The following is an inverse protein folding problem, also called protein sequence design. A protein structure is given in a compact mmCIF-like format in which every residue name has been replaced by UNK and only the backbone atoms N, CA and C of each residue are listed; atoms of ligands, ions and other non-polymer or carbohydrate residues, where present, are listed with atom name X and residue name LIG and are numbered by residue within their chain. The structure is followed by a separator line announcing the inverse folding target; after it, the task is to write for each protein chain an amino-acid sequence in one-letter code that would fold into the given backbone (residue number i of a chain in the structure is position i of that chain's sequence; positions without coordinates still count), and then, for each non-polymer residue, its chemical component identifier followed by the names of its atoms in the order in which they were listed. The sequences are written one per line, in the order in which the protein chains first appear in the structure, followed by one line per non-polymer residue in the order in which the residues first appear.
data_IF_246125866038
#
_entry.id   IF_246125866038
#
_cell.length_a   1.000
_cell.length_b   1.000
_cell.length_c   1.000
_cell.angle_alpha   90.00
_cell.angle_beta   90.00
_cell.angle_gamma   90.00
#
_symmetry.space_group_name_H-M   'P 1'
#
loop_
_entity.id
_entity.type
_entity.pdbx_description
1 polymer ?
#
# COMPACT_ATOMS: atom_id res chain seq x y z
N UNK A 1 -9.05 29.99 46.36
CA UNK A 1 -8.38 30.89 47.16
C UNK A 1 -7.23 30.30 46.81
N UNK A 2 -5.49 30.60 46.65
CA UNK A 2 -4.71 30.61 47.08
C UNK A 2 -4.31 30.49 48.06
N UNK A 3 -3.09 29.82 49.10
CA UNK A 3 -2.62 29.78 50.32
C UNK A 3 -1.62 31.10 49.88
N UNK A 4 -1.54 31.42 48.90
CA UNK A 4 -0.23 32.74 48.65
C UNK A 4 -1.49 34.14 48.52
N UNK A 5 -2.20 34.11 48.17
CA UNK A 5 -3.69 34.67 48.06
C UNK A 5 -3.81 35.27 49.59
N UNK A 6 -4.20 34.10 50.36
CA UNK A 6 -4.80 34.09 51.90
C UNK A 6 -3.84 35.16 52.74
N UNK A 7 -2.66 34.54 52.06
CA UNK A 7 -0.74 35.14 52.78
C UNK A 7 -1.32 36.74 52.99
N UNK A 8 -1.46 37.18 51.40
CA UNK A 8 -1.60 38.45 50.95
C UNK A 8 -2.49 39.35 51.23
N UNK A 9 -3.87 38.82 52.35
CA UNK A 9 -4.99 38.94 52.62
C UNK A 9 -4.48 39.14 53.86
N UNK A 10 -3.96 38.00 54.74
CA UNK A 10 -3.63 38.55 56.05
C UNK A 10 -2.56 39.29 56.62
N UNK A 11 -1.94 39.91 55.55
CA UNK A 11 -1.31 41.11 55.52
C UNK A 11 -1.83 42.04 55.63
N UNK A 12 -2.83 42.62 54.76
CA UNK A 12 -3.49 43.54 54.26
C UNK A 12 -4.51 43.82 55.75
N UNK A 13 -5.11 42.73 56.69
CA UNK A 13 -5.69 42.67 57.96
C UNK A 13 -4.47 42.91 58.80
N UNK A 14 -3.58 42.88 59.10
CA UNK A 14 -2.81 43.15 60.03
C UNK A 14 -2.30 44.64 60.08
N UNK A 15 -2.36 45.27 58.78
CA UNK A 15 -2.09 46.69 58.36
C UNK A 15 -3.59 47.42 59.19
N UNK A 16 -5.08 46.81 58.66
CA UNK A 16 -6.31 47.58 58.98
C UNK A 16 -6.59 47.69 60.75
N UNK A 17 -6.10 46.34 61.12
CA UNK A 17 -6.30 46.08 62.14
C UNK A 17 -5.59 47.06 63.08
N UNK A 18 -4.63 46.93 63.05
CA UNK A 18 -3.30 48.18 63.68
C UNK A 18 -3.60 49.25 63.38
N UNK A 19 -4.48 49.76 62.60
CA UNK A 19 -5.13 51.32 62.58
C UNK A 19 -6.13 51.14 63.20
N UNK A 20 -7.33 50.43 63.03
CA UNK A 20 -8.45 50.02 64.03
C UNK A 20 -7.89 49.91 65.73
N UNK A 21 -7.37 49.57 65.81
CA UNK A 21 -6.21 49.63 67.59
C UNK A 21 -5.87 50.40 68.34
N UNK A 22 -6.13 51.79 67.29
CA UNK A 22 -5.55 53.22 66.86
C UNK A 22 -6.34 53.64 68.07
N UNK A 23 -6.04 54.97 68.76
CA UNK A 23 -7.31 55.95 69.16
C UNK A 23 -7.69 56.92 67.67
N UNK A 24 -8.68 57.55 67.07
CA UNK A 24 -9.88 56.80 67.85
C UNK A 24 -10.00 56.10 67.06
N UNK A 25 -10.73 55.18 67.58
CA UNK A 25 -10.88 53.56 67.15
C UNK A 25 -11.76 53.50 65.98
N UNK A 26 -11.54 53.58 65.07
CA UNK A 26 -12.20 53.26 63.77
C UNK A 26 -12.73 51.93 63.24
N UNK A 27 -13.57 51.80 62.95
CA UNK A 27 -13.65 50.18 62.22
C UNK A 27 -13.84 50.13 60.02
N UNK A 28 -12.92 49.24 60.12
CA UNK A 28 -12.90 49.32 58.44
C UNK A 28 -13.63 48.05 58.46
N UNK A 29 -14.63 48.17 56.89
CA UNK A 29 -14.53 46.83 56.06
C UNK A 29 -13.60 46.24 55.58
N UNK A 30 -12.83 45.27 56.50
CA UNK A 30 -11.33 44.62 55.67
C UNK A 30 -11.55 43.49 54.55
N UNK A 31 -12.60 43.34 54.64
CA UNK A 31 -12.76 42.14 53.43
C UNK A 31 -13.37 43.17 51.99
N UNK A 32 -13.81 43.81 52.11
CA UNK A 32 -14.21 44.59 51.04
C UNK A 32 -13.50 45.32 50.61
N UNK A 33 -12.51 46.04 51.39
CA UNK A 33 -10.78 46.33 50.83
C UNK A 33 -10.11 46.01 49.93
N UNK A 34 -9.53 44.36 50.86
CA UNK A 34 -8.29 43.58 49.89
C UNK A 34 -9.30 43.16 48.96
N UNK A 35 -10.65 42.73 48.99
CA UNK A 35 -10.96 42.61 47.51
C UNK A 35 -10.84 43.23 46.51
N UNK A 36 -10.68 44.87 46.09
CA UNK A 36 -10.27 45.38 45.42
C UNK A 36 -9.56 45.21 44.72
N UNK A 37 -9.20 45.31 43.50
CA UNK A 37 -8.53 45.51 42.45
C UNK A 37 -6.98 46.37 42.94
N UNK A 38 -5.97 45.73 42.31
CA UNK A 38 -4.66 45.96 42.89
C UNK A 38 -4.27 47.55 43.38
N UNK A 39 -4.67 49.00 42.26
CA UNK A 39 -4.32 50.53 42.42
C UNK A 39 -5.30 50.44 43.57
N UNK A 40 -6.53 50.40 43.19
CA UNK A 40 -7.55 50.46 44.25
C UNK A 40 -7.44 49.99 46.20
N UNK A 41 -7.13 48.95 45.88
CA UNK A 41 -6.89 48.57 47.32
C UNK A 41 -5.52 48.85 47.90
N UNK A 42 -4.41 49.26 47.22
CA UNK A 42 -3.19 49.99 47.13
C UNK A 42 -3.35 51.40 47.92
N UNK A 43 -4.05 51.91 47.20
CA UNK A 43 -4.80 53.24 47.38
C UNK A 43 -5.12 53.83 48.82
N UNK A 44 -5.80 52.90 49.15
CA UNK A 44 -7.16 52.65 50.44
C UNK A 44 -6.05 52.35 51.59
N UNK A 45 -5.15 51.34 51.36
CA UNK A 45 -4.23 50.95 52.73
C UNK A 45 -3.57 52.17 52.71
N UNK A 46 -2.85 52.98 51.51
CA UNK A 46 -2.16 54.32 51.98
C UNK A 46 -2.75 55.09 52.50
N UNK A 47 -3.79 55.23 52.36
CA UNK A 47 -4.67 56.27 52.75
C UNK A 47 -5.15 56.12 54.34
N UNK A 48 -5.20 54.58 55.16
CA UNK A 48 -5.10 54.26 56.13
C UNK A 48 -4.23 54.28 56.93
N UNK A 49 -3.18 54.29 56.11
CA UNK A 49 -1.66 54.46 57.61
C UNK A 49 -1.99 55.72 57.68
N UNK A 50 -1.82 56.76 56.26
CA UNK A 50 -1.80 57.62 55.97
C UNK A 50 -2.46 58.36 57.45
N UNK A 51 -4.12 58.47 57.58
CA UNK A 51 -4.85 59.08 58.59
C UNK A 51 -4.96 58.80 59.48
N UNK A 52 -4.78 57.53 59.79
CA UNK A 52 -4.84 56.59 61.19
C UNK A 52 -3.43 56.46 61.86
N UNK A 53 -2.39 56.68 61.63
CA UNK A 53 -1.60 55.69 62.07
C UNK A 53 -0.53 57.44 62.91
N UNK A 54 -0.59 56.93 63.81
CA UNK A 54 -0.27 58.36 65.28
C UNK A 54 1.03 58.18 65.26
N UNK A 55 1.68 56.62 65.55
CA UNK A 55 3.17 56.77 66.24
C UNK A 55 4.13 56.07 64.79
N UNK A 56 5.15 57.06 64.37
CA UNK A 56 6.17 57.16 63.92
C UNK A 56 6.59 56.38 63.36
N UNK A 57 7.14 55.90 64.57
CA UNK A 57 8.04 54.67 65.08
C UNK A 57 7.43 53.23 64.43
N UNK A 58 6.48 52.75 63.80
CA UNK A 58 5.78 51.89 63.34
C UNK A 58 5.81 52.21 61.65
N UNK A 59 5.59 53.41 60.88
CA UNK A 59 5.36 53.35 59.99
C UNK A 59 5.98 53.04 58.72
N UNK A 60 7.65 52.78 59.19
CA UNK A 60 8.55 52.13 58.15
C UNK A 60 7.90 50.38 58.36
N UNK A 61 7.57 50.14 59.14
CA UNK A 61 7.09 48.85 59.30
C UNK A 61 5.67 48.24 58.34
N UNK A 62 5.35 49.57 58.44
CA UNK A 62 3.39 49.31 57.62
C UNK A 62 3.96 49.76 55.97
N UNK A 63 4.53 51.02 56.00
CA UNK A 63 5.02 50.69 54.93
C UNK A 63 6.18 49.21 53.78
N UNK A 64 7.03 48.93 54.73
CA UNK A 64 7.72 47.87 54.11
C UNK A 64 6.21 46.52 53.65
N UNK A 65 4.99 46.65 54.87
CA UNK A 65 4.32 45.69 54.76
C UNK A 65 3.50 46.07 53.22
N UNK A 66 3.07 47.26 53.10
CA UNK A 66 2.52 47.71 51.91
C UNK A 66 3.41 47.46 50.49
N UNK A 67 4.85 47.05 50.87
CA UNK A 67 5.63 46.81 50.05
C UNK A 67 5.43 45.64 49.36
N UNK A 68 5.20 44.67 50.17
CA UNK A 68 5.21 43.35 50.05
C UNK A 68 4.08 43.00 49.34
N UNK A 69 2.78 43.78 49.98
CA UNK A 69 1.50 43.63 49.89
C UNK A 69 1.51 43.93 48.21
N UNK A 70 1.99 45.07 47.71
CA UNK A 70 1.83 45.86 46.17
C UNK A 70 2.60 44.81 45.66
N UNK A 71 3.48 44.12 46.06
CA UNK A 71 4.76 42.89 45.03
C UNK A 71 3.33 41.83 44.61
N UNK A 72 2.90 41.46 45.92
CA UNK A 72 2.40 39.60 46.14
C UNK A 72 0.55 40.02 45.06
N UNK A 73 -0.25 41.24 45.66
CA UNK A 73 -1.46 41.23 44.37
C UNK A 73 -1.01 41.43 43.33
N UNK A 74 -0.09 41.75 42.71
CA UNK A 74 -0.04 42.01 41.20
C UNK A 74 0.11 40.19 40.84
N UNK A 75 0.75 39.91 41.46
CA UNK A 75 1.47 38.40 41.04
C UNK A 75 -0.12 37.57 41.38
N UNK A 76 -1.22 37.85 42.38
CA UNK A 76 -2.05 37.21 42.87
C UNK A 76 -3.34 37.45 41.75
N UNK A 77 -3.18 38.12 41.12
CA UNK A 77 -4.05 38.86 40.20
C UNK A 77 -4.06 38.28 38.49
N UNK A 78 -2.61 37.88 38.55
CA UNK A 78 -2.28 37.42 36.99
C UNK A 78 -3.09 36.31 36.62
N UNK A 79 -3.69 36.10 35.56
CA UNK A 79 -4.68 34.34 35.52
C UNK A 79 -3.46 33.24 34.56
N UNK A 80 -2.19 34.02 34.32
CA UNK A 80 -1.11 32.85 33.77
C UNK A 80 -0.37 32.82 34.45
N UNK A 81 0.28 31.39 34.55
CA UNK A 81 1.43 30.94 35.30
C UNK A 81 2.96 32.40 35.14
N UNK A 82 3.36 32.12 36.29
CA UNK A 82 4.25 32.93 36.65
C UNK A 82 6.05 32.85 35.76
N UNK A 83 6.49 33.47 34.87
CA UNK A 83 7.93 32.90 34.61
C UNK A 83 8.76 32.92 35.87
N UNK A 84 10.07 31.62 35.46
CA UNK A 84 11.14 31.45 36.69
C UNK A 84 12.13 32.66 37.08
N UNK A 85 11.92 34.00 36.51
CA UNK A 85 12.15 35.46 36.55
C UNK A 85 11.51 35.87 37.93
N UNK A 86 10.37 35.91 37.73
CA UNK A 86 9.10 36.23 38.09
C UNK A 86 8.78 35.76 39.62
N UNK A 87 8.70 34.18 39.73
CA UNK A 87 8.75 33.23 40.48
C UNK A 87 10.29 33.62 41.52
N UNK A 88 11.69 33.85 40.94
CA UNK A 88 12.80 34.00 41.98
C UNK A 88 12.33 35.50 42.91
N UNK A 89 11.97 36.00 42.10
CA UNK A 89 11.80 37.90 42.63
C UNK A 89 10.69 37.32 43.73
N UNK A 90 9.46 36.83 43.49
CA UNK A 90 8.72 36.85 44.67
C UNK A 90 9.09 36.01 45.88
N UNK A 91 10.35 34.93 45.80
CA UNK A 91 10.32 34.16 46.58
C UNK A 91 11.19 34.66 47.04
N UNK A 92 12.32 35.11 46.66
CA UNK A 92 13.41 36.55 47.38
C UNK A 92 12.29 37.46 48.29
N UNK A 93 11.57 37.87 47.74
CA UNK A 93 10.45 39.27 48.50
C UNK A 93 10.23 38.84 49.81
N UNK A 94 9.65 37.30 49.81
CA UNK A 94 8.64 36.42 50.83
C UNK A 94 9.48 36.01 52.01
N UNK A 95 11.17 35.53 51.40
CA UNK A 95 11.93 35.33 52.00
C UNK A 95 12.92 36.28 52.99
N UNK A 96 13.12 37.18 52.36
CA UNK A 96 14.00 38.57 53.16
C UNK A 96 12.26 39.03 54.15
N UNK A 97 11.43 39.11 53.67
CA UNK A 97 10.01 39.85 54.44
C UNK A 97 9.70 38.94 56.03
N UNK A 98 9.57 37.14 55.70
CA UNK A 98 9.60 36.46 56.94
C UNK A 98 10.62 36.53 57.54
N UNK A 99 11.98 36.12 57.65
CA UNK A 99 12.80 36.67 57.89
C UNK A 99 12.91 37.77 59.00
N UNK A 100 12.67 38.99 58.15
CA UNK A 100 12.67 39.97 58.87
C UNK A 100 11.43 40.26 60.20
N UNK A 101 10.20 39.57 59.99
CA UNK A 101 9.30 39.56 60.33
C UNK A 101 9.63 38.84 61.78
N UNK A 102 10.38 37.35 61.84
CA UNK A 102 10.37 36.88 62.63
C UNK A 102 11.26 37.39 63.76
N UNK A 103 12.20 38.48 62.97
CA UNK A 103 13.39 39.21 63.90
C UNK A 103 12.98 40.18 64.47
N UNK A 104 11.67 40.84 63.77
CA UNK A 104 10.79 41.66 64.71
C UNK A 104 10.39 41.76 65.98
N UNK A 105 9.70 40.13 65.75
CA UNK A 105 8.92 39.56 66.66
C UNK A 105 10.19 39.46 67.85
N UNK A 106 11.33 39.07 67.70
CA UNK A 106 11.97 38.34 68.48
C UNK A 106 12.29 39.27 69.61
N UNK A 107 11.41 39.25 70.92
CA UNK A 107 11.62 39.75 71.95
C UNK A 107 12.89 39.96 73.04
N UNK A 108 13.80 38.64 72.68
CA UNK A 108 15.19 38.89 73.48
C UNK A 108 16.54 39.24 72.99
N UNK A 109 15.72 40.79 72.55
CA UNK A 109 17.39 41.27 71.71
C UNK A 109 16.18 42.91 72.20
N UNK A 110 17.48 43.96 71.79
CA UNK A 110 16.64 45.18 72.80
C UNK A 110 16.94 45.84 71.78
N UNK A 111 17.47 45.91 70.18
CA UNK A 111 17.98 46.40 69.28
C UNK A 111 16.57 46.95 68.16
N UNK A 112 17.22 48.11 67.50
CA UNK A 112 16.53 48.54 66.08
C UNK A 112 17.27 47.37 64.85
N UNK A 113 16.06 47.32 64.16
CA UNK A 113 16.40 46.51 63.01
C UNK A 113 16.37 47.25 61.87
N UNK A 114 17.00 46.49 61.20
CA UNK A 114 17.22 47.01 59.88
C UNK A 114 16.31 46.76 58.88
N UNK A 115 15.70 47.48 58.13
CA UNK A 115 14.24 47.12 56.54
C UNK A 115 14.88 47.83 55.87
N UNK A 116 15.22 46.70 54.85
CA UNK A 116 15.52 47.09 52.73
C UNK A 116 13.99 46.63 52.06
N UNK A 117 13.91 47.50 51.89
CA UNK A 117 12.63 47.40 50.57
C UNK A 117 12.99 48.49 49.64
N UNK A 118 12.12 48.11 48.14
CA UNK A 118 12.32 49.52 47.54
C UNK A 118 13.47 50.18 47.29
N UNK A 119 14.93 49.50 47.33
CA UNK A 119 15.24 50.41 47.52
C UNK A 119 16.02 51.44 48.60
N UNK A 120 15.31 51.48 49.64
CA UNK A 120 15.37 51.90 50.78
C UNK A 120 15.70 51.42 51.83
N UNK A 121 16.55 52.00 52.53
CA UNK A 121 17.04 51.49 54.33
C UNK A 121 16.26 52.35 55.29
N UNK A 122 15.84 51.26 55.93
CA UNK A 122 15.14 52.49 57.45
C UNK A 122 15.21 51.23 58.80
N UNK A 123 15.69 51.93 59.77
CA UNK A 123 15.82 51.21 60.98
C UNK A 123 14.31 51.23 61.98
N UNK A 124 14.17 49.97 62.68
CA UNK A 124 12.90 49.97 63.22
C UNK A 124 12.91 49.41 64.57
N UNK A 125 11.98 49.99 65.58
CA UNK A 125 12.41 49.43 67.00
C UNK A 125 11.39 48.02 66.62
N UNK A 126 12.09 46.86 67.15
CA UNK A 126 11.15 45.63 67.45
C UNK A 126 10.03 45.83 68.19
N UNK A 127 9.22 44.64 67.86
CA UNK A 127 7.61 45.34 68.76
C UNK A 127 7.69 44.48 69.95
N UNK A 128 8.78 44.99 70.94
CA UNK A 128 8.83 45.40 72.46
C UNK A 128 8.34 46.23 73.07
N UNK A 129 7.30 45.74 73.85
CA UNK A 129 6.55 46.83 74.82
C UNK A 129 7.28 47.15 76.11
N UNK A 130 7.99 48.43 75.85
CA UNK A 130 8.43 49.03 76.77
C UNK A 130 7.94 49.61 77.96
N UNK A 131 6.00 49.32 78.07
CA UNK A 131 5.70 49.94 79.32
C UNK A 131 5.43 49.30 80.59
N UNK A 132 6.13 48.21 80.36
CA UNK A 132 6.24 47.40 81.79
C UNK A 132 7.16 47.59 82.64
N UNK A 133 6.62 47.75 84.25
CA UNK A 133 7.84 48.04 84.72
C UNK A 133 8.12 46.48 85.28
N UNK A 134 7.75 45.46 85.05
CA UNK A 134 7.98 43.80 84.97
C UNK A 134 8.90 43.47 84.37
N UNK A 135 10.21 43.02 84.83
CA UNK A 135 11.72 42.52 84.33
C UNK A 135 11.59 40.93 83.05
N UNK A 136 9.98 41.00 82.55
CA UNK A 136 9.73 39.86 81.61
C UNK A 136 9.13 40.85 80.44
N UNK A 137 9.89 41.20 79.20
CA UNK A 137 9.60 41.49 77.60
C UNK A 137 8.46 41.47 77.47
N UNK A 138 7.38 42.39 76.65
CA UNK A 138 6.37 41.44 75.96
C UNK A 138 6.27 42.09 74.57
N UNK A 139 5.76 41.42 73.76
CA UNK A 139 4.90 41.87 72.36
C UNK A 139 4.24 43.72 72.44
N UNK A 140 4.46 44.55 71.81
CA UNK A 140 3.84 45.42 71.39
C UNK A 140 2.29 45.23 70.62
N UNK A 141 1.68 46.14 70.59
CA UNK A 141 0.13 45.90 70.25
C UNK A 141 0.47 45.50 68.82
N UNK A 142 1.23 46.14 67.97
CA UNK A 142 1.35 45.54 66.45
C UNK A 142 2.19 44.13 66.33
N UNK A 143 3.01 43.98 67.48
CA UNK A 143 3.35 42.61 67.32
C UNK A 143 2.57 41.23 67.95
N UNK A 144 1.22 41.95 68.47
CA UNK A 144 0.62 41.06 69.13
C UNK A 144 -0.41 40.67 67.98
N UNK A 145 -0.66 42.17 67.17
CA UNK A 145 -1.61 41.71 65.75
C UNK A 145 -0.57 41.20 64.52
N UNK A 146 0.62 41.19 64.60
CA UNK A 146 1.35 40.36 63.58
C UNK A 146 0.82 39.11 63.90
N UNK A 147 1.33 38.78 65.13
CA UNK A 147 1.03 37.29 65.92
C UNK A 147 0.41 37.31 65.75
N UNK A 148 -1.31 37.15 65.99
CA UNK A 148 -2.83 36.86 65.83
C UNK A 148 -2.96 36.52 64.23
N UNK A 149 -2.30 37.14 63.34
CA UNK A 149 -3.33 37.35 62.06
C UNK A 149 -2.06 36.53 60.96
N UNK A 150 -1.24 36.82 61.23
CA UNK A 150 0.08 36.03 60.17
C UNK A 150 0.24 34.94 60.68
N UNK A 151 1.46 35.31 61.72
CA UNK A 151 2.37 34.35 62.46
C UNK A 151 2.03 32.74 63.00
N UNK A 152 0.80 32.77 64.00
CA UNK A 152 0.38 31.41 64.38
C UNK A 152 -0.02 31.14 63.40
N UNK A 153 -0.09 31.20 62.00
CA UNK A 153 -0.48 30.21 61.05
C UNK A 153 0.81 29.79 60.11
N UNK A 154 1.98 30.36 60.72
CA UNK A 154 3.33 29.87 59.58
C UNK A 154 3.76 28.82 61.06
N UNK A 155 4.47 27.62 60.66
CA UNK A 155 5.05 26.92 61.26
C UNK A 155 6.04 26.80 60.67
N UNK A 156 7.01 27.73 60.39
CA UNK A 156 8.27 27.73 60.05
C UNK A 156 9.24 28.48 61.31
N UNK A 157 9.84 28.13 61.83
CA UNK A 157 11.03 28.44 62.77
C UNK A 157 12.60 28.79 62.28
N UNK A 158 13.24 28.35 61.17
CA UNK A 158 14.09 28.31 60.83
C UNK A 158 13.98 28.79 59.61
N UNK A 159 15.42 29.40 58.81
CA UNK A 159 15.71 30.03 57.69
C UNK A 159 15.36 28.64 56.38
N UNK A 160 15.68 27.59 56.83
CA UNK A 160 15.56 26.45 55.85
C UNK A 160 13.48 26.04 55.92
N UNK A 161 13.37 26.25 56.99
CA UNK A 161 11.38 25.68 57.00
C UNK A 161 11.04 26.90 56.43
N UNK A 162 11.46 28.38 56.52
CA UNK A 162 10.86 29.30 55.57
C UNK A 162 10.83 29.43 54.32
N UNK A 163 12.32 29.21 53.89
CA UNK A 163 12.40 28.67 52.83
C UNK A 163 11.47 27.92 51.76
N UNK A 164 11.62 26.68 52.88
CA UNK A 164 10.39 25.42 52.15
C UNK A 164 8.97 25.65 52.30
N UNK A 165 8.39 26.62 53.82
CA UNK A 165 7.29 27.43 53.40
C UNK A 165 6.68 28.15 52.13
N UNK A 166 8.23 28.70 51.56
CA UNK A 166 7.51 30.02 50.56
C UNK A 166 7.39 29.13 48.94
N UNK A 167 8.21 28.06 49.11
CA UNK A 167 8.33 26.83 48.21
C UNK A 167 7.16 26.40 47.66
N UNK A 168 6.54 26.07 48.72
CA UNK A 168 4.95 25.41 48.62
C UNK A 168 4.46 26.59 48.15
N UNK A 169 3.71 27.63 48.86
CA UNK A 169 3.06 28.83 48.38
C UNK A 169 2.97 28.81 47.31
N UNK A 170 4.41 29.27 46.66
CA UNK A 170 4.61 29.77 45.52
C UNK A 170 4.12 28.85 44.26
N UNK A 171 4.46 27.08 44.74
CA UNK A 171 4.46 26.03 43.97
C UNK A 171 2.73 25.60 43.70
N UNK A 172 1.98 25.97 45.03
CA UNK A 172 0.39 25.69 44.68
C UNK A 172 -0.07 26.91 44.00
N UNK A 173 0.26 28.02 44.01
CA UNK A 173 -0.27 29.02 43.07
C UNK A 173 0.13 28.92 41.75
N UNK A 174 1.27 28.34 41.16
CA UNK A 174 1.88 28.21 39.91
C UNK A 174 1.15 27.11 39.64
N UNK A 175 0.44 25.95 40.42
CA UNK A 175 0.00 24.75 39.86
C UNK A 175 -1.59 25.56 39.88
N UNK A 176 -2.16 26.23 40.38
CA UNK A 176 -3.39 26.79 40.28
C UNK A 176 -3.65 27.52 39.05
N UNK A 177 -2.78 28.01 38.78
CA UNK A 177 -2.65 29.07 37.24
C UNK A 177 -2.10 27.57 36.53
N UNK A 178 -1.60 27.18 36.58
CA UNK A 178 -0.75 26.56 35.36
C UNK A 178 -2.24 25.20 35.02
N UNK A 179 -3.27 24.90 35.66
CA UNK A 179 -4.23 23.72 35.63
C UNK A 179 -5.68 24.20 34.37
N UNK A 180 -5.51 25.72 34.15
CA UNK A 180 -6.36 25.74 33.03
C UNK A 180 -6.09 26.23 31.69
N UNK A 181 -4.55 25.87 31.86
CA UNK A 181 -3.67 26.42 30.97
C UNK A 181 -3.68 24.82 30.15
N UNK A 182 -3.66 23.92 30.98
CA UNK A 182 -3.11 22.22 31.01
C UNK A 182 -4.33 21.80 30.13
N UNK A 183 -5.52 22.09 30.67
CA UNK A 183 -6.87 21.76 30.51
C UNK A 183 -6.90 22.21 28.87
N UNK A 184 -6.97 23.28 28.94
CA UNK A 184 -7.53 23.70 27.25
C UNK A 184 -6.20 23.02 26.24
N UNK A 185 -5.20 22.91 26.88
CA UNK A 185 -4.37 21.98 25.60
C UNK A 185 -4.31 20.76 25.81
N UNK A 186 -5.12 20.36 26.50
CA UNK A 186 -4.91 18.80 26.61
C UNK A 186 -6.72 18.59 25.83
N UNK A 187 -7.35 19.64 26.01
CA UNK A 187 -8.85 19.30 25.01
C UNK A 187 -8.47 19.63 23.81
N UNK A 188 -7.13 20.64 23.43
CA UNK A 188 -6.85 20.55 21.96
C UNK A 188 -6.86 19.38 21.42
N UNK A 189 -5.47 18.83 21.91
CA UNK A 189 -4.67 17.88 21.71
C UNK A 189 -6.22 16.15 21.44
N UNK A 190 -6.70 16.48 22.62
CA UNK A 190 -7.96 15.39 22.06
C UNK A 190 -9.20 15.58 20.62
N UNK A 191 -9.17 16.90 20.68
CA UNK A 191 -9.94 17.48 19.27
C UNK A 191 -8.84 17.07 18.22
N UNK A 192 -7.75 17.47 17.99
CA UNK A 192 -6.57 16.93 17.09
C UNK A 192 -6.50 15.38 16.85
N UNK A 193 -6.51 14.67 17.82
CA UNK A 193 -6.30 13.27 18.20
C UNK A 193 -7.75 12.65 17.52
N UNK A 194 -9.33 13.10 17.88
CA UNK A 194 -9.96 12.57 17.30
C UNK A 194 -9.95 12.72 15.85
N UNK A 195 -9.61 14.36 14.67
CA UNK A 195 -10.11 14.71 13.83
C UNK A 195 -9.01 13.44 13.05
N UNK A 196 -7.54 13.34 13.55
CA UNK A 196 -6.30 12.78 12.77
C UNK A 196 -7.21 11.03 12.82
N UNK A 197 -7.90 10.89 13.71
CA UNK A 197 -8.28 9.20 13.96
C UNK A 197 -9.44 9.26 12.46
N UNK A 198 -10.27 10.43 12.58
CA UNK A 198 -11.09 10.21 11.68
C UNK A 198 -10.80 10.03 9.86
N UNK A 199 -9.57 11.19 9.64
CA UNK A 199 -9.13 10.85 8.94
C UNK A 199 -8.56 9.59 8.14
N UNK A 200 -7.54 8.97 9.19
CA UNK A 200 -7.41 7.94 9.12
C UNK A 200 -7.79 6.92 8.53
N UNK A 201 -9.05 6.42 9.22
CA UNK A 201 -10.54 5.70 8.98
C UNK A 201 -11.43 6.22 7.66
N UNK A 202 -11.05 7.30 7.21
CA UNK A 202 -11.37 7.70 5.64
C UNK A 202 -10.33 6.93 4.75
N UNK A 203 -9.38 7.12 4.87
CA UNK A 203 -8.07 6.35 4.03
C UNK A 203 -8.11 5.34 3.94
N UNK A 204 -8.11 4.58 5.03
CA UNK A 204 -8.32 3.17 4.81
C UNK A 204 -9.04 2.66 4.70
N UNK A 205 -10.57 2.79 4.60
CA UNK A 205 -11.68 2.69 4.14
C UNK A 205 -11.50 3.38 2.50
N UNK A 206 -11.06 4.15 2.16
CA UNK A 206 -10.71 4.24 0.68
C UNK A 206 -9.42 3.60 -0.04
N UNK A 207 -8.61 3.35 0.20
CA UNK A 207 -7.67 2.13 0.16
C UNK A 207 -8.05 0.53 -0.04
N UNK A 208 -9.30 0.59 1.17
CA UNK A 208 -9.87 -1.31 0.96
C UNK A 208 -10.54 -0.82 -0.81
N UNK A 209 -11.23 -0.07 -1.14
CA UNK A 209 -11.84 0.05 -2.36
C UNK A 209 -11.19 0.18 -3.46
N UNK A 210 -9.85 0.76 -3.42
CA UNK A 210 -9.22 0.86 -4.36
C UNK A 210 -8.62 -0.69 -4.54
N UNK A 211 -8.23 -1.34 -3.11
CA UNK A 211 -7.71 -2.59 -3.09
C UNK A 211 -8.62 -3.74 -4.11
N UNK A 212 -10.16 -3.59 -3.44
CA UNK A 212 -10.99 -4.10 -4.81
C UNK A 212 -10.45 -3.87 -5.98
N UNK A 213 -10.82 -2.81 -6.07
CA UNK A 213 -10.75 -2.35 -7.94
C UNK A 213 -9.76 -3.07 -8.82
N UNK A 214 -8.47 -2.60 -7.85
CA UNK A 214 -7.29 -3.15 -8.68
C UNK A 214 -7.48 -4.73 -8.87
N UNK A 215 -7.68 -5.30 -7.90
CA UNK A 215 -8.02 -6.91 -7.78
C UNK A 215 -8.93 -7.38 -8.76
N UNK A 216 -10.43 -5.93 -9.25
CA UNK A 216 -10.99 -6.80 -10.35
C UNK A 216 -10.27 -6.67 -11.71
N UNK A 217 -9.64 -5.78 -11.52
CA UNK A 217 -8.81 -5.24 -13.36
C UNK A 217 -8.21 -5.97 -12.77
N UNK A 218 -7.14 -6.71 -12.22
CA UNK A 218 -6.10 -7.75 -12.67
C UNK A 218 -6.62 -9.27 -12.86
N UNK A 219 -8.38 -9.50 -12.10
CA UNK A 219 -8.78 -10.51 -13.17
C UNK A 219 -9.49 -10.19 -14.55
N UNK A 220 -9.68 -8.44 -14.64
CA UNK A 220 -10.35 -8.67 -16.13
C UNK A 220 -8.73 -8.74 -17.05
N UNK A 221 -7.52 -8.39 -16.77
CA UNK A 221 -6.22 -8.14 -16.75
C UNK A 221 -6.03 -10.06 -17.74
N UNK A 222 -6.27 -10.48 -16.65
CA UNK A 222 -5.68 -12.27 -16.80
C UNK A 222 -7.04 -12.66 -17.93
N UNK A 223 -8.18 -12.56 -17.98
CA UNK A 223 -9.11 -13.01 -18.75
C UNK A 223 -9.18 -12.32 -20.24
N UNK A 224 -8.70 -11.35 -20.16
CA UNK A 224 -7.92 -10.93 -21.81
C UNK A 224 -6.60 -11.10 -22.02
N UNK A 225 -5.86 -11.36 -21.32
CA UNK A 225 -4.82 -12.83 -21.34
C UNK A 225 -5.31 -14.01 -22.08
N UNK A 226 -5.78 -14.59 -21.45
CA UNK A 226 -6.52 -15.74 -21.70
C UNK A 226 -7.10 -15.99 -23.12
N UNK A 227 -8.13 -14.70 -23.34
CA UNK A 227 -8.68 -14.63 -24.95
C UNK A 227 -7.72 -14.70 -26.17
N UNK A 228 -6.68 -14.20 -25.87
CA UNK A 228 -5.50 -13.00 -26.68
C UNK A 228 -4.48 -14.66 -26.65
N UNK A 229 -4.15 -15.51 -26.12
CA UNK A 229 -3.80 -16.51 -26.02
C UNK A 229 -4.70 -17.58 -27.57
N UNK A 230 -5.66 -17.46 -26.69
CA UNK A 230 -6.84 -18.60 -27.50
C UNK A 230 -7.15 -18.09 -28.60
N UNK A 231 -6.87 -16.72 -29.05
CA UNK A 231 -7.03 -16.22 -30.44
C UNK A 231 -5.66 -16.63 -31.45
N UNK A 232 -4.48 -16.35 -30.57
CA UNK A 232 -2.92 -16.90 -31.33
C UNK A 232 -2.83 -17.90 -31.39
N UNK A 233 -3.63 -19.31 -30.86
CA UNK A 233 -3.46 -20.53 -30.98
C UNK A 233 -4.54 -20.85 -31.93
N UNK A 234 -5.64 -20.65 -32.27
CA UNK A 234 -6.51 -20.94 -33.22
C UNK A 234 -5.73 -20.22 -34.67
N UNK A 235 -5.43 -19.19 -34.58
CA UNK A 235 -4.63 -18.60 -35.95
C UNK A 235 -2.91 -19.00 -36.39
N UNK A 236 -2.61 -20.06 -35.30
CA UNK A 236 -1.69 -20.91 -35.55
C UNK A 236 -2.11 -21.65 -36.16
N UNK A 237 -3.34 -22.58 -35.42
CA UNK A 237 -3.74 -23.49 -36.52
C UNK A 237 -4.52 -23.68 -37.88
N UNK A 238 -5.61 -22.02 -37.51
CA UNK A 238 -5.73 -21.93 -38.83
C UNK A 238 -4.79 -21.84 -40.05
N UNK A 239 -3.52 -21.63 -39.71
CA UNK A 239 -2.25 -21.44 -40.53
C UNK A 239 -2.09 -22.62 -41.18
N UNK A 240 -1.73 -23.86 -39.90
CA UNK A 240 -1.55 -25.17 -40.32
C UNK A 240 -2.02 -25.67 -41.41
N UNK A 241 -3.53 -25.42 -40.72
CA UNK A 241 -4.73 -26.42 -42.17
C UNK A 241 -4.52 -25.12 -43.60
N UNK A 242 -4.41 -24.01 -43.35
CA UNK A 242 -4.08 -23.41 -44.47
C UNK A 242 -2.99 -24.31 -45.74
N UNK A 243 -1.73 -23.95 -44.65
CA UNK A 243 -0.84 -24.95 -45.34
C UNK A 243 -0.78 -26.21 -45.58
N UNK A 244 -1.82 -26.91 -44.83
CA UNK A 244 -2.14 -28.20 -45.88
C UNK A 244 -3.24 -28.63 -46.74
N UNK A 245 -3.83 -27.10 -46.87
CA UNK A 245 -4.62 -26.99 -48.06
C UNK A 245 -3.45 -27.01 -49.17
N UNK A 246 -2.71 -25.96 -49.25
CA UNK A 246 -2.09 -25.62 -50.32
C UNK A 246 -0.87 -26.55 -50.58
N UNK A 247 -0.52 -27.70 -50.27
CA UNK A 247 0.06 -29.14 -50.39
C UNK A 247 -0.62 -30.03 -50.78
N UNK A 248 -2.02 -29.85 -50.44
CA UNK A 248 -3.20 -30.98 -51.30
C UNK A 248 -3.72 -30.19 -52.35
N UNK A 249 -3.14 -29.01 -52.69
CA UNK A 249 -3.72 -28.35 -54.29
C UNK A 249 -2.81 -28.89 -54.83
N UNK A 250 -1.27 -28.45 -54.44
CA UNK A 250 -0.12 -28.74 -55.10
C UNK A 250 -0.01 -29.85 -55.79
N UNK A 251 0.11 -30.58 -54.74
CA UNK A 251 -0.60 -32.47 -55.26
C UNK A 251 -1.24 -32.62 -56.39
N UNK A 252 -2.62 -32.14 -55.99
CA UNK A 252 -4.05 -32.19 -57.06
C UNK A 252 -3.25 -31.91 -58.20
N UNK A 253 -2.82 -30.26 -58.22
CA UNK A 253 -2.64 -29.84 -59.50
C UNK A 253 -1.13 -30.38 -60.22
N UNK A 254 -0.54 -31.30 -59.48
CA UNK A 254 0.63 -32.21 -60.29
C UNK A 254 -0.08 -33.51 -60.98
N UNK A 255 -1.31 -33.90 -59.91
CA UNK A 255 -2.24 -35.00 -60.54
C UNK A 255 -2.55 -34.70 -62.25
N UNK A 256 -3.57 -33.60 -61.76
CA UNK A 256 -4.47 -32.76 -63.29
C UNK A 256 -3.23 -32.56 -64.50
N UNK A 257 -1.96 -32.40 -63.86
CA UNK A 257 -1.37 -32.07 -65.00
C UNK A 257 -0.20 -33.29 -65.97
N UNK A 258 -0.40 -34.19 -65.06
CA UNK A 258 0.14 -35.91 -65.86
C UNK A 258 -1.05 -36.15 -66.28
N UNK A 259 -2.17 -36.15 -65.70
CA UNK A 259 -3.21 -36.70 -66.41
C UNK A 259 -3.76 -35.89 -68.15
N UNK A 260 -3.18 -34.78 -67.99
CA UNK A 260 -3.30 -34.04 -69.06
C UNK A 260 -2.44 -34.36 -70.12
N UNK A 261 -1.15 -34.49 -69.64
CA UNK A 261 0.01 -35.15 -70.43
C UNK A 261 -0.46 -37.10 -70.86
N UNK A 262 -1.27 -38.02 -70.14
CA UNK A 262 -1.37 -38.50 -70.32
C UNK A 262 -2.76 -38.76 -71.48
N UNK A 263 -3.76 -37.60 -71.12
CA UNK A 263 -4.99 -37.24 -72.57
C UNK A 263 -3.79 -36.90 -73.67
N UNK A 264 -3.42 -36.02 -73.79
CA UNK A 264 -2.61 -35.95 -74.94
C UNK A 264 -1.67 -36.87 -75.88
N UNK A 265 -1.15 -37.69 -74.95
CA UNK A 265 -0.41 -38.95 -75.52
C UNK A 265 -1.86 -40.32 -76.11
N UNK A 266 -2.33 -40.19 -75.38
CA UNK A 266 -3.92 -41.26 -76.12
C UNK A 266 -4.66 -40.27 -76.95
N UNK A 267 -4.43 -38.87 -77.21
CA UNK A 267 -5.50 -38.47 -78.51
C UNK A 267 -3.98 -38.59 -79.84
N UNK A 268 -2.80 -38.31 -79.05
CA UNK A 268 -1.91 -38.44 -80.03
C UNK A 268 -1.98 -40.67 -80.47
N UNK A 269 -2.50 -41.54 -79.81
CA UNK A 269 -2.42 -42.79 -80.20
C UNK A 269 -3.86 -42.76 -80.80
N UNK A 270 -4.51 -42.28 -80.84
CA UNK A 270 -5.71 -41.97 -81.39
C UNK A 270 -5.70 -41.38 -82.70
N UNK A 271 -5.16 -40.38 -82.82
CA UNK A 271 -4.79 -39.73 -84.46
C UNK A 271 -3.99 -40.72 -84.92
N UNK A 272 -3.39 -41.91 -84.41
CA UNK A 272 -1.88 -42.34 -85.11
C UNK A 272 -2.79 -43.67 -85.70
N UNK A 273 -3.67 -44.38 -84.65
CA UNK A 273 -4.33 -45.18 -85.67
C UNK A 273 -5.90 -44.87 -86.60
N UNK A 274 -5.85 -43.95 -86.42
CA UNK A 274 -6.63 -43.10 -86.87
C UNK A 274 -5.98 -43.15 -88.58
N UNK A 275 -4.67 -42.47 -88.71
CA UNK A 275 -4.09 -42.59 -90.03
C UNK A 275 -3.68 -44.39 -90.42
N UNK A 276 -3.44 -45.53 -89.32
CA UNK A 276 -3.32 -46.50 -90.11
C UNK A 276 -4.15 -47.10 -90.08
N UNK A 277 -5.69 -46.51 -90.34
CA UNK A 277 -7.26 -46.98 -90.39
C UNK A 277 -7.27 -46.30 -91.82
N UNK A 278 -7.31 -45.60 -91.76
CA UNK A 278 -7.13 -44.78 -93.39
C UNK A 278 -6.37 -45.37 -94.46
N UNK A 279 -5.09 -45.56 -93.83
CA UNK A 279 -4.10 -45.99 -94.74
C UNK A 279 -4.89 -47.86 -95.29
N UNK A 280 -5.13 -48.12 -94.23
CA UNK A 280 -6.04 -49.24 -94.38
C UNK A 280 -6.92 -49.42 -95.10
N UNK A 281 -7.99 -48.45 -94.84
CA UNK A 281 -9.33 -48.51 -95.85
C UNK A 281 -8.55 -48.33 -97.41
N UNK A 282 -7.54 -47.04 -97.46
CA UNK A 282 -7.43 -47.35 -99.01
C UNK A 282 -6.64 -48.20 -99.63
N UNK A 283 -6.04 -49.23 -98.52
CA UNK A 283 -5.43 -50.63 -99.06
C UNK A 283 -6.73 -51.67 -99.57
N UNK A 284 -7.63 -51.46 -98.68
CA UNK A 284 -8.79 -52.06 -99.05
C UNK A 284 -9.33 -51.51 -100.49
N UNK A 285 -9.76 -50.06 -100.26
CA UNK A 285 -9.96 -50.09 -101.56
C UNK A 285 -9.84 -49.79 -102.96
N UNK A 286 -7.84 -50.55 -102.90
CA UNK A 286 -7.11 -51.08 -104.25
C UNK A 286 -7.07 -52.30 -104.46
N UNK A 287 -7.99 -53.43 -103.19
CA UNK A 287 -7.93 -54.81 -103.06
C UNK A 287 -9.26 -54.86 -103.90
N UNK A 288 -10.42 -54.05 -103.72
CA UNK A 288 -11.39 -54.14 -104.32
C UNK A 288 -11.60 -53.85 -105.50
N UNK A 289 -10.58 -53.08 -105.89
CA UNK A 289 -10.64 -52.41 -107.36
C UNK A 289 -9.71 -53.61 -108.08
N UNK A 290 -8.86 -54.04 -108.10
CA UNK A 290 -7.85 -55.28 -107.70
C UNK A 290 -8.86 -56.64 -108.33
N UNK A 291 -10.27 -57.13 -106.95
CA UNK A 291 -10.65 -57.39 -106.92
C UNK A 291 -12.35 -57.32 -108.36
N UNK A 292 -11.82 -56.56 -108.49
CA UNK A 292 -13.27 -56.16 -109.67
C UNK A 292 -12.46 -56.19 -110.97
N UNK A 293 -11.30 -56.01 -111.21
CA UNK A 293 -10.31 -56.10 -112.21
C UNK A 293 -10.35 -57.52 -112.26
N UNK A 294 -9.64 -58.64 -111.23
CA UNK A 294 -9.95 -60.21 -110.99
C UNK A 294 -11.72 -60.50 -112.09
N UNK A 295 -12.29 -60.12 -111.55
CA UNK A 295 -13.79 -60.37 -111.65
C UNK A 295 -14.39 -60.07 -113.37
N UNK A 296 -13.84 -58.57 -113.78
CA UNK A 296 -14.55 -58.90 -115.06
C UNK A 296 -13.50 -59.77 -115.95
N UNK A 297 -11.76 -59.57 -115.66
CA UNK A 297 -11.13 -60.78 -116.41
C UNK A 297 -11.78 -62.23 -116.58
N UNK A 298 -12.50 -62.42 -115.21
CA UNK A 298 -12.58 -64.30 -115.17
C UNK A 298 -13.98 -63.78 -115.99
N UNK A 299 -15.00 -63.07 -116.01
CA UNK A 299 -16.13 -63.00 -117.05
C UNK A 299 -15.50 -63.00 -118.66
N UNK A 300 -14.26 -62.39 -118.68
CA UNK A 300 -13.85 -62.33 -120.02
C UNK A 300 -13.50 -63.20 -120.84
N UNK A 301 -13.02 -63.72 -119.96
CA UNK A 301 -12.81 -65.65 -119.65
C UNK A 301 -13.54 -66.85 -120.12
N UNK A 302 -14.69 -66.61 -119.30
CA UNK A 302 -16.10 -67.15 -119.11
C UNK A 302 -16.73 -66.87 -120.68
N UNK A 303 -16.85 -65.83 -121.10
CA UNK A 303 -17.47 -65.27 -122.42
C UNK A 303 -16.65 -65.60 -123.51
N UNK A 304 -15.12 -66.11 -123.39
CA UNK A 304 -14.39 -66.59 -124.04
C UNK A 304 -14.07 -67.92 -124.68
N UNK A 305 -14.38 -68.97 -123.07
CA UNK A 305 -15.05 -70.48 -123.23
C UNK A 305 -16.17 -71.13 -123.41
N UNK A 306 -17.23 -69.46 -123.19
CA UNK A 306 -18.86 -70.05 -124.04
C UNK A 306 -18.90 -70.11 -125.39
N UNK A 307 -17.90 -69.27 -125.71
CA UNK A 307 -18.42 -69.23 -127.51
C UNK A 307 -17.25 -69.82 -128.86
N UNK A 308 -16.26 -70.76 -127.68
CA UNK A 308 -15.56 -71.81 -128.63
C UNK A 308 -16.48 -72.71 -128.33
N UNK A 309 -17.74 -73.40 -127.50
CA UNK A 309 -18.56 -74.96 -127.58
C UNK A 309 -19.44 -74.26 -128.37
N UNK A 310 -19.84 -73.63 -128.85
CA UNK A 310 -21.11 -73.41 -129.42
C UNK A 310 -20.57 -73.50 -131.30
N UNK A 311 -19.59 -73.64 -131.92
CA UNK A 311 -19.34 -73.62 -133.55
C UNK A 311 -19.09 -74.89 -134.04
N UNK A 312 -18.40 -76.14 -133.21
CA UNK A 312 -18.32 -77.38 -133.60
C UNK A 312 -18.73 -78.65 -133.21
N UNK A 313 -20.19 -78.49 -133.22
CA UNK A 313 -20.97 -80.23 -132.72
C UNK A 313 -20.67 -81.03 -134.25
N UNK A 314 -20.04 -82.06 -133.27
CA UNK A 314 -19.86 -83.53 -133.56
C UNK A 314 -19.84 -84.81 -132.92
N UNK A 315 -20.45 -85.80 -132.95
CA UNK A 315 -19.80 -87.29 -132.60
C UNK A 315 -19.15 -87.60 -131.13
N UNK A 316 -20.26 -88.48 -130.57
CA UNK A 316 -19.95 -89.71 -129.51
C UNK A 316 -18.84 -90.18 -129.81
N UNK A 317 -18.28 -90.67 -129.04
CA UNK A 317 -18.63 -91.87 -128.50
C UNK A 317 -18.01 -92.58 -126.93
N UNK A 318 -18.67 -93.61 -125.97
CA UNK A 318 -18.22 -94.64 -125.06
C UNK A 318 -16.87 -94.54 -124.41
N UNK A 319 -17.04 -95.07 -123.59
CA UNK A 319 -15.85 -95.69 -123.01
C UNK A 319 -14.80 -95.13 -121.68
N UNK A 320 -15.19 -96.05 -120.22
CA UNK A 320 -14.23 -96.53 -119.43
C UNK A 320 -13.27 -95.97 -118.49
N UNK A 321 -13.13 -96.55 -117.30
CA UNK A 321 -11.87 -96.71 -116.80
C UNK A 321 -11.04 -95.79 -115.87
N UNK A 322 -10.92 -95.86 -114.55
CA UNK A 322 -9.76 -96.22 -113.92
C UNK A 322 -8.43 -95.64 -114.02
N UNK A 323 -7.90 -94.84 -112.90
CA UNK A 323 -7.58 -95.50 -111.71
C UNK A 323 -6.60 -94.28 -111.40
N UNK A 324 -6.04 -94.15 -109.80
CA UNK A 324 -4.65 -94.06 -109.26
C UNK A 324 -4.40 -92.85 -109.26
N UNK A 325 -3.79 -92.14 -107.48
CA UNK A 325 -3.28 -92.03 -106.84
C UNK A 325 -2.10 -91.53 -106.93
N UNK A 326 -1.86 -90.96 -105.40
CA UNK A 326 -0.10 -90.96 -104.59
C UNK A 326 -0.05 -89.34 -105.49
N UNK A 327 1.41 -88.53 -104.73
CA UNK A 327 1.11 -88.50 -103.28
C UNK A 327 2.32 -87.15 -103.41
N UNK A 328 2.48 -86.54 -101.71
CA UNK A 328 4.03 -85.93 -101.74
C UNK A 328 4.48 -84.73 -102.28
N UNK A 329 4.87 -83.77 -101.30
CA UNK A 329 5.64 -83.84 -100.22
C UNK A 329 6.42 -82.51 -99.89
N UNK A 330 6.29 -81.48 -99.25
CA UNK A 330 7.58 -80.57 -97.98
C UNK A 330 6.85 -79.35 -98.58
N UNK A 331 7.25 -78.94 -97.62
CA UNK A 331 7.32 -78.50 -95.87
C UNK A 331 7.12 -77.50 -95.62
N UNK A 332 6.42 -77.84 -94.08
CA UNK A 332 7.34 -77.35 -92.24
C UNK A 332 8.22 -76.23 -92.21
N UNK A 333 8.19 -75.67 -91.09
CA UNK A 333 8.35 -75.82 -89.78
C UNK A 333 7.68 -74.90 -88.84
N UNK A 334 8.05 -75.75 -87.75
CA UNK A 334 7.79 -74.65 -86.20
C UNK A 334 6.55 -74.47 -85.64
N UNK A 335 6.52 -75.26 -85.03
CA UNK A 335 6.50 -75.07 -83.32
C UNK A 335 7.65 -74.74 -82.60
N UNK A 336 7.79 -74.23 -81.55
CA UNK A 336 8.01 -75.76 -80.23
C UNK A 336 7.12 -74.90 -79.14
N UNK A 337 6.36 -75.84 -78.61
CA UNK A 337 6.86 -76.78 -77.17
C UNK A 337 7.86 -76.40 -76.42
N UNK A 338 7.55 -76.16 -75.41
CA UNK A 338 8.24 -77.09 -73.66
C UNK A 338 7.62 -76.56 -72.46
N UNK A 339 7.14 -77.06 -71.27
CA UNK A 339 6.64 -78.01 -70.75
C UNK A 339 7.42 -77.64 -69.11
N UNK A 340 6.64 -77.57 -68.15
CA UNK A 340 7.23 -78.42 -67.11
C UNK A 340 8.40 -77.63 -65.90
N UNK A 341 7.05 -78.48 -64.44
CA UNK A 341 8.39 -78.55 -63.03
C UNK A 341 7.84 -77.25 -62.29
N UNK A 342 7.06 -77.24 -61.47
CA UNK A 342 7.30 -78.00 -59.83
C UNK A 342 7.53 -77.66 -58.78
N UNK A 343 7.65 -76.88 -57.88
CA UNK A 343 7.91 -76.79 -56.63
C UNK A 343 9.44 -77.08 -56.01
N UNK A 344 9.54 -76.98 -54.51
CA UNK A 344 9.30 -75.91 -53.78
C UNK A 344 10.46 -75.39 -52.96
N UNK A 345 10.00 -74.91 -51.71
CA UNK A 345 10.91 -74.82 -50.78
C UNK A 345 11.47 -73.46 -50.09
N UNK A 346 10.70 -73.01 -48.44
CA UNK A 346 11.51 -72.26 -47.75
C UNK A 346 12.41 -72.72 -46.99
N UNK A 347 13.46 -72.17 -46.54
CA UNK A 347 13.44 -71.55 -44.94
C UNK A 347 13.69 -70.66 -44.50
N UNK A 348 13.21 -70.09 -43.42
CA UNK A 348 13.46 -69.88 -41.70
C UNK A 348 14.49 -68.96 -41.31
N UNK A 349 14.34 -68.21 -39.90
CA UNK A 349 14.55 -68.26 -39.11
C UNK A 349 15.83 -67.00 -38.83
N UNK A 350 15.47 -66.11 -38.16
CA UNK A 350 16.11 -65.51 -36.99
C UNK A 350 15.01 -64.10 -36.53
N UNK A 351 14.66 -63.88 -35.74
CA UNK A 351 14.86 -63.79 -33.78
C UNK A 351 16.12 -62.73 -33.84
N UNK A 352 16.18 -61.65 -33.72
CA UNK A 352 16.72 -61.15 -32.32
C UNK A 352 15.30 -59.90 -32.09
N UNK A 353 14.74 -59.93 -30.78
CA UNK A 353 15.02 -59.31 -28.97
C UNK A 353 16.02 -58.35 -29.10
N UNK A 354 15.33 -56.90 -28.93
CA UNK A 354 16.02 -56.05 -27.80
C UNK A 354 14.88 -55.06 -27.83
N UNK A 355 13.96 -55.39 -26.91
CA UNK A 355 13.98 -54.80 -25.31
C UNK A 355 15.04 -53.85 -25.21
N UNK A 356 14.59 -52.60 -24.54
CA UNK A 356 15.10 -51.12 -23.90
C UNK A 356 14.87 -49.98 -24.06
N UNK A 357 13.48 -49.53 -23.24
CA UNK A 357 14.02 -49.46 -21.83
C UNK A 357 14.89 -48.72 -21.67
N UNK A 358 14.81 -47.32 -21.37
CA UNK A 358 15.87 -46.55 -20.74
C UNK A 358 15.20 -44.83 -21.28
N UNK A 359 15.34 -43.72 -20.77
CA UNK A 359 14.88 -43.97 -19.29
C UNK A 359 13.42 -42.59 -19.37
N UNK A 360 12.44 -42.69 -18.02
CA UNK A 360 12.78 -42.44 -16.94
C UNK A 360 14.40 -41.39 -17.06
N UNK A 361 14.02 -40.12 -16.98
CA UNK A 361 14.56 -39.09 -16.01
C UNK A 361 13.51 -38.39 -15.70
N UNK A 362 12.91 -38.43 -14.71
CA UNK A 362 12.98 -38.28 -13.22
C UNK A 362 13.62 -36.95 -12.84
N UNK A 363 13.42 -36.34 -11.86
CA UNK A 363 13.76 -34.76 -11.48
C UNK A 363 13.22 -33.61 -12.56
N UNK A 364 12.24 -33.17 -11.42
CA UNK A 364 12.23 -32.46 -10.22
C UNK A 364 12.76 -31.33 -10.40
N UNK A 365 12.90 -30.07 -10.53
CA UNK A 365 12.44 -28.92 -9.44
C UNK A 365 11.62 -27.87 -10.09
N UNK A 366 10.79 -27.60 -9.53
CA UNK A 366 10.29 -26.18 -8.93
C UNK A 366 11.38 -26.06 -8.01
N UNK A 367 12.42 -25.31 -8.98
CA UNK A 367 13.13 -24.19 -8.14
C UNK A 367 13.06 -23.16 -8.80
N UNK A 368 12.49 -21.60 -8.71
CA UNK A 368 13.58 -20.90 -8.18
C UNK A 368 12.09 -20.01 -7.91
N UNK A 369 12.09 -18.68 -6.74
CA UNK A 369 12.78 -18.96 -5.30
C UNK A 369 11.57 -18.44 -4.40
N UNK A 370 11.68 -19.04 -3.48
CA UNK A 370 10.92 -18.46 -2.12
C UNK A 370 12.37 -17.80 -1.05
N UNK A 371 12.44 -16.58 -1.51
CA UNK A 371 13.58 -15.48 -0.67
C UNK A 371 12.94 -14.17 -0.65
N UNK A 372 13.12 -13.49 0.56
CA UNK A 372 12.66 -13.27 1.57
C UNK A 372 11.79 -12.14 2.05
N UNK A 373 11.23 -12.12 2.93
CA UNK A 373 10.24 -10.88 3.89
C UNK A 373 10.67 -11.10 5.22
N UNK A 374 12.17 -11.14 5.55
CA UNK A 374 12.03 -9.83 6.76
C UNK A 374 11.30 -9.75 7.56
N UNK A 375 11.78 -10.13 8.56
CA UNK A 375 12.17 -9.50 9.83
C UNK A 375 11.56 -8.16 10.17
N UNK A 376 10.36 -7.90 10.56
CA UNK A 376 9.86 -6.80 11.60
C UNK A 376 9.47 -7.10 12.64
N UNK A 377 9.92 -7.22 13.92
CA UNK A 377 9.30 -6.75 15.22
C UNK A 377 8.58 -6.91 15.92
N UNK A 378 8.47 -7.59 16.75
CA UNK A 378 7.07 -7.46 17.96
C UNK A 378 7.69 -6.57 19.07
N UNK A 379 6.79 -5.81 19.23
CA UNK A 379 7.54 -4.81 20.78
C UNK A 379 6.79 -5.54 21.79
N UNK A 380 7.67 -5.08 22.79
CA UNK A 380 7.57 -6.38 24.03
C UNK A 380 6.12 -5.53 24.90
N UNK A 381 5.57 -6.58 25.37
CA UNK A 381 5.03 -6.15 26.60
C UNK A 381 5.54 -6.26 28.10
N UNK A 382 5.82 -5.09 28.21
CA UNK A 382 6.40 -4.87 30.13
C UNK A 382 5.11 -4.71 30.61
N UNK A 383 4.11 -5.82 31.22
CA UNK A 383 3.78 -5.52 32.51
C UNK A 383 4.48 -4.98 33.44
N UNK A 384 4.11 -4.10 34.32
CA UNK A 384 4.40 -3.23 35.62
C UNK A 384 3.12 -3.07 36.42
N UNK A 385 2.48 -4.59 36.77
CA UNK A 385 1.47 -3.85 37.88
C UNK A 385 2.47 -3.34 39.23
N UNK A 386 2.28 -2.42 40.06
CA UNK A 386 2.47 -2.09 41.12
C UNK A 386 1.13 -1.20 41.77
N UNK A 387 0.96 -1.96 43.10
CA UNK A 387 -0.03 -1.38 44.01
C UNK A 387 0.81 -0.24 44.82
#
# INVERSE_FOLDING_TARGET
MSRLQDFMSKLGHVIIHYAEAQPPKTSYPADEILAKPHDEMIKELINIIDTKVKYDTRRPCLDYFLYVIKELKKVCEQDAPLNEQEIASIKSVLNNFLITLFELLDISKTDEIELKYNNITKNTPRFISNWTFSKTSKLSGMGTIVTDYLINNISAKSNEEVSAYIEKLVSEHQGILMVPVLTKQQSQFQEEIHSLNLALKNTVESNEKLQLSLTQEEEKSKELQKTINFFETTQLDDKKTNLAKDETISSLTNQIKMLKEELEAAKQQIHNLEDIQHKSQRKIGKLEEENRELKAKHLDEQNFAQKEIDDLDIKQPEEEKITSKLEEKKQQPNLPFYNRLILPTAPSFFQTNTSGIFGRNYLGNPTTGALPRSSTFSPGNSNTDTQ
#
